data_IF_666098361847
#
_entry.id   IF_666098361847
#
_cell.length_a   1.000
_cell.length_b   1.000
_cell.length_c   1.000
_cell.angle_alpha   90.00
_cell.angle_beta   90.00
_cell.angle_gamma   90.00
#
_symmetry.space_group_name_H-M   'P 1'
#
loop_
_entity.id
_entity.type
_entity.pdbx_description
1 polymer ?
#
# COMPACT_ATOMS: atom_id res chain seq x y z
N UNK A 1 -50.57 33.02 22.12
CA UNK A 1 -50.31 33.45 23.32
C UNK A 1 -48.85 32.58 23.90
N UNK A 2 -47.56 33.56 24.24
CA UNK A 2 -46.72 33.65 24.66
C UNK A 2 -45.81 32.26 24.65
N UNK A 3 -44.50 32.31 24.77
CA UNK A 3 -43.48 33.19 24.65
C UNK A 3 -42.23 32.32 24.36
N UNK A 4 -41.64 32.62 23.52
CA UNK A 4 -39.91 32.48 23.66
C UNK A 4 -38.93 32.20 25.16
N UNK A 5 -38.20 31.72 24.94
CA UNK A 5 -37.29 31.37 25.41
C UNK A 5 -35.76 31.15 24.92
N UNK A 6 -34.57 32.41 24.63
CA UNK A 6 -33.52 32.11 24.34
C UNK A 6 -32.26 31.39 24.91
N UNK A 7 -31.60 31.16 24.40
CA UNK A 7 -29.84 31.03 25.93
C UNK A 7 -28.90 30.42 24.99
N UNK A 8 -28.01 30.84 24.21
CA UNK A 8 -26.54 30.47 23.93
C UNK A 8 -25.70 30.12 25.16
N UNK A 9 -24.91 28.98 24.82
CA UNK A 9 -23.92 28.34 25.88
C UNK A 9 -23.00 28.77 25.19
N UNK A 10 -21.64 29.58 25.31
CA UNK A 10 -20.45 30.13 24.89
C UNK A 10 -19.39 28.34 25.32
N UNK A 11 -18.60 28.43 23.94
CA UNK A 11 -17.18 28.37 23.68
C UNK A 11 -16.71 28.73 24.76
N UNK A 12 -15.24 27.96 25.61
CA UNK A 12 -14.37 28.48 25.81
C UNK A 12 -13.08 27.78 24.89
N UNK A 13 -12.56 28.97 24.09
CA UNK A 13 -11.59 28.79 23.59
C UNK A 13 -10.10 28.55 25.13
N UNK A 14 -9.47 27.35 24.21
CA UNK A 14 -7.77 27.65 24.94
C UNK A 14 -6.58 27.11 23.96
N UNK A 15 -6.22 28.30 23.72
CA UNK A 15 -4.75 28.55 23.54
C UNK A 15 -3.72 28.37 24.00
N UNK A 16 -2.70 27.96 23.49
CA UNK A 16 -1.82 26.72 24.67
C UNK A 16 -0.51 26.97 23.71
N UNK A 17 -0.24 28.20 23.64
CA UNK A 17 1.15 28.23 23.62
C UNK A 17 2.78 27.14 23.45
N UNK A 18 2.90 27.72 21.75
CA UNK A 18 4.36 27.46 21.31
C UNK A 18 5.35 27.72 22.80
N UNK A 19 6.24 26.60 22.69
CA UNK A 19 7.51 26.37 23.58
C UNK A 19 8.85 26.19 22.44
N UNK A 20 9.40 27.36 21.69
CA UNK A 20 10.48 27.30 21.23
C UNK A 20 11.39 26.90 22.49
N UNK A 21 12.53 26.22 22.35
CA UNK A 21 13.70 25.83 23.19
C UNK A 21 14.76 25.43 21.99
N UNK A 22 15.32 26.23 21.33
CA UNK A 22 16.94 26.15 21.71
C UNK A 22 17.96 25.08 21.35
N UNK A 23 18.49 25.44 20.04
CA UNK A 23 19.85 24.94 19.58
C UNK A 23 20.90 24.87 20.66
N UNK A 24 21.69 23.26 21.04
CA UNK A 24 22.80 23.78 21.46
C UNK A 24 23.47 22.83 20.32
N UNK A 25 24.83 23.06 19.40
CA UNK A 25 25.51 22.72 18.87
C UNK A 25 26.50 22.33 19.77
N UNK A 26 26.98 21.06 19.74
CA UNK A 26 28.28 20.46 19.90
C UNK A 26 29.10 19.64 19.21
N UNK A 27 30.07 19.23 18.43
CA UNK A 27 31.36 18.79 17.69
C UNK A 27 31.51 17.90 18.39
N UNK A 28 31.75 16.91 16.97
CA UNK A 28 32.34 16.17 16.37
C UNK A 28 33.50 15.46 17.51
N UNK A 29 34.26 14.14 17.82
CA UNK A 29 34.90 13.41 16.79
C UNK A 29 34.84 12.32 15.72
N UNK A 30 34.95 12.21 14.95
CA UNK A 30 34.95 10.43 14.18
C UNK A 30 36.41 10.56 14.55
N UNK A 31 36.77 8.36 15.19
CA UNK A 31 38.00 8.14 14.75
C UNK A 31 37.93 6.96 13.83
N UNK A 32 38.66 7.12 12.31
CA UNK A 32 39.58 6.55 11.93
C UNK A 32 40.43 5.16 11.83
N UNK A 33 40.60 4.49 11.18
CA UNK A 33 40.44 2.95 10.89
C UNK A 33 42.20 2.54 11.11
N UNK A 34 42.20 1.55 11.71
CA UNK A 34 43.20 -0.20 11.01
C UNK A 34 43.12 -0.81 12.03
N UNK A 35 43.11 -2.64 11.37
CA UNK A 35 43.82 -3.39 11.62
C UNK A 35 43.09 -4.58 11.08
N UNK A 36 44.03 -5.00 9.66
CA UNK A 36 43.77 -6.30 9.42
C UNK A 36 44.55 -7.36 10.11
N UNK A 37 44.90 -8.65 10.61
CA UNK A 37 45.40 -9.49 9.61
C UNK A 37 44.73 -10.76 9.45
N UNK A 38 44.35 -10.72 8.17
CA UNK A 38 44.88 -12.46 7.72
C UNK A 38 44.92 -13.98 8.55
N UNK A 39 44.33 -14.68 8.03
CA UNK A 39 44.08 -16.38 8.20
C UNK A 39 43.25 -17.31 8.18
N UNK A 40 43.15 -18.28 7.78
CA UNK A 40 43.05 -19.00 7.40
C UNK A 40 41.84 -19.94 7.00
N UNK A 41 42.40 -20.68 5.76
CA UNK A 41 41.58 -21.75 5.25
C UNK A 41 41.29 -22.73 6.02
N UNK A 42 39.76 -23.29 5.81
CA UNK A 42 39.95 -25.03 5.29
C UNK A 42 38.25 -25.22 4.75
N UNK A 43 37.70 -25.38 3.42
CA UNK A 43 37.82 -26.52 2.92
C UNK A 43 36.24 -27.45 3.03
N UNK A 44 35.47 -27.65 2.14
CA UNK A 44 34.41 -28.77 1.39
C UNK A 44 33.38 -28.81 1.88
N UNK A 45 32.22 -28.00 0.77
CA UNK A 45 32.01 -29.28 -0.10
C UNK A 45 30.53 -29.79 0.44
N UNK A 46 29.60 -29.33 -0.13
CA UNK A 46 28.55 -29.84 -0.85
C UNK A 46 27.97 -29.17 -1.86
N UNK A 47 27.96 -29.48 -3.01
CA UNK A 47 27.27 -29.27 -4.69
C UNK A 47 25.82 -29.69 -3.95
N UNK A 48 24.81 -28.75 -4.20
CA UNK A 48 23.33 -28.59 -4.24
C UNK A 48 23.09 -28.13 -5.66
N UNK A 49 22.59 -29.23 -6.60
CA UNK A 49 22.47 -28.71 -8.22
C UNK A 49 21.68 -27.44 -8.11
N UNK A 50 22.37 -26.67 -8.70
CA UNK A 50 21.34 -25.59 -9.46
C UNK A 50 20.56 -25.49 -10.35
N UNK A 51 19.59 -26.27 -10.10
CA UNK A 51 18.05 -26.01 -10.94
C UNK A 51 17.95 -24.74 -11.69
N UNK A 52 18.33 -24.18 -13.17
CA UNK A 52 17.97 -23.46 -13.06
C UNK A 52 16.20 -22.92 -13.07
N UNK A 53 16.26 -22.19 -12.45
CA UNK A 53 14.82 -21.36 -12.48
C UNK A 53 15.00 -20.55 -14.20
N UNK A 54 13.78 -21.65 -14.90
CA UNK A 54 13.32 -20.68 -15.90
C UNK A 54 12.86 -19.80 -15.64
N UNK A 55 13.75 -18.19 -15.43
CA UNK A 55 13.00 -17.23 -15.98
C UNK A 55 12.12 -16.91 -16.98
N UNK A 56 10.77 -16.84 -16.67
CA UNK A 56 10.02 -16.34 -18.08
C UNK A 56 10.75 -15.23 -18.43
N UNK A 57 11.46 -14.88 -19.69
CA UNK A 57 11.50 -13.74 -20.16
C UNK A 57 10.64 -13.14 -20.22
N UNK A 58 10.75 -11.59 -19.39
CA UNK A 58 9.64 -10.50 -19.60
C UNK A 58 9.05 -10.12 -20.80
N UNK A 59 7.95 -10.23 -21.69
CA UNK A 59 7.51 -10.31 -23.09
C UNK A 59 8.14 -8.76 -23.47
N UNK A 60 8.16 -9.28 -24.63
CA UNK A 60 9.17 -7.51 -25.17
C UNK A 60 7.82 -6.79 -25.59
N UNK A 61 8.00 -5.44 -25.72
CA UNK A 61 6.73 -4.26 -25.77
C UNK A 61 5.59 -4.64 -26.28
N UNK A 62 5.92 -5.16 -27.81
CA UNK A 62 4.70 -5.78 -28.41
C UNK A 62 3.84 -6.91 -27.94
N UNK A 63 4.12 -7.88 -26.89
CA UNK A 63 3.82 -8.67 -26.27
C UNK A 63 3.42 -8.26 -25.66
N UNK A 64 3.62 -7.36 -24.30
CA UNK A 64 3.08 -7.26 -23.62
C UNK A 64 1.49 -6.17 -23.97
N UNK A 65 1.76 -5.55 -24.83
CA UNK A 65 0.45 -4.63 -25.53
C UNK A 65 -0.61 -5.65 -25.68
N UNK A 66 -0.14 -6.99 -26.76
CA UNK A 66 -1.45 -7.87 -26.92
C UNK A 66 -1.88 -8.80 -25.77
N UNK A 67 -1.02 -8.76 -24.25
CA UNK A 67 -1.80 -9.48 -23.06
C UNK A 67 -2.40 -8.53 -22.54
N UNK A 68 -2.38 -7.36 -22.52
CA UNK A 68 -3.09 -6.59 -22.05
C UNK A 68 -4.26 -6.15 -22.48
N UNK A 69 -4.62 -6.15 -24.01
CA UNK A 69 -5.39 -5.90 -25.23
C UNK A 69 -6.61 -7.11 -24.47
N UNK A 70 -5.48 -8.52 -24.48
CA UNK A 70 -6.55 -9.42 -24.51
C UNK A 70 -7.35 -9.18 -22.91
N UNK A 71 -6.54 -9.14 -21.77
CA UNK A 71 -7.09 -9.05 -20.53
C UNK A 71 -8.39 -8.10 -20.56
N UNK A 72 -8.48 -6.93 -20.83
CA UNK A 72 -9.46 -5.67 -21.62
C UNK A 72 -10.40 -6.50 -22.67
N UNK A 73 -10.45 -6.81 -23.49
CA UNK A 73 -11.55 -7.68 -24.33
C UNK A 73 -12.08 -8.82 -22.89
N UNK A 74 -11.16 -9.87 -22.26
CA UNK A 74 -11.91 -10.23 -21.53
C UNK A 74 -13.04 -9.94 -20.57
N UNK A 75 -12.51 -9.16 -19.85
CA UNK A 75 -12.82 -8.38 -18.86
C UNK A 75 -13.83 -7.17 -19.28
N UNK A 76 -14.38 -6.82 -20.15
CA UNK A 76 -15.48 -6.47 -21.18
C UNK A 76 -16.33 -7.72 -21.77
N UNK A 77 -15.77 -8.42 -21.67
CA UNK A 77 -16.52 -9.84 -22.38
C UNK A 77 -17.76 -10.51 -21.29
N UNK A 78 -16.75 -10.23 -19.53
CA UNK A 78 -17.32 -10.66 -18.83
C UNK A 78 -17.79 -9.13 -17.88
N UNK A 79 -19.04 -8.48 -18.81
CA UNK A 79 -19.32 -7.29 -18.24
C UNK A 79 -18.22 -6.44 -17.67
N UNK A 80 -17.61 -6.43 -17.45
CA UNK A 80 -16.48 -5.22 -16.37
C UNK A 80 -15.95 -4.21 -17.73
N UNK A 81 -16.40 -2.95 -16.83
CA UNK A 81 -15.29 -2.22 -17.33
C UNK A 81 -14.17 -1.62 -17.13
N UNK A 82 -13.39 -1.56 -17.78
CA UNK A 82 -12.03 -1.88 -16.98
C UNK A 82 -11.41 -0.25 -17.19
N UNK A 83 -12.25 0.91 -17.77
CA UNK A 83 -11.99 1.91 -17.62
C UNK A 83 -13.08 2.96 -17.49
N UNK A 84 -13.26 2.58 -15.71
CA UNK A 84 -14.65 2.95 -15.32
C UNK A 84 -14.18 4.73 -14.80
N UNK A 85 -15.46 5.47 -15.34
CA UNK A 85 -15.07 6.99 -15.21
C UNK A 85 -14.97 7.50 -14.04
N UNK A 86 -15.39 6.92 -13.43
CA UNK A 86 -15.16 7.47 -11.73
C UNK A 86 -15.22 5.80 -10.92
N UNK A 87 -14.91 6.14 -9.64
CA UNK A 87 -14.23 5.27 -8.52
C UNK A 87 -14.77 5.94 -7.65
N UNK A 88 -15.47 5.36 -6.33
CA UNK A 88 -15.75 5.56 -5.40
C UNK A 88 -14.79 5.91 -4.04
N UNK A 89 -13.86 7.20 -4.36
CA UNK A 89 -12.57 7.53 -4.03
C UNK A 89 -13.16 8.36 -2.23
N UNK A 90 -13.21 8.41 -1.27
CA UNK A 90 -13.28 8.62 0.05
C UNK A 90 -11.71 9.69 0.57
N UNK A 91 -11.28 9.26 -0.15
CA UNK A 91 -9.81 9.95 0.82
C UNK A 91 -8.60 9.77 0.01
N UNK A 92 -7.53 10.87 0.02
CA UNK A 92 -6.21 11.10 -0.66
C UNK A 92 -5.32 10.22 -0.18
N UNK A 93 -4.51 9.57 -0.11
CA UNK A 93 -3.38 8.38 -0.12
C UNK A 93 -2.62 9.66 1.10
N UNK A 94 -2.55 10.93 0.63
CA UNK A 94 -1.75 11.45 1.45
C UNK A 94 -2.31 11.52 3.06
N UNK A 95 -3.41 12.40 2.90
CA UNK A 95 -4.48 12.07 3.85
C UNK A 95 -4.39 10.67 4.97
N UNK A 96 -5.14 10.10 4.07
CA UNK A 96 -3.95 8.66 4.93
C UNK A 96 -3.32 8.17 5.95
N UNK A 97 -1.65 8.89 4.76
CA UNK A 97 -0.75 8.75 5.75
C UNK A 97 -0.27 9.53 6.82
N UNK A 98 -1.05 10.98 6.63
CA UNK A 98 -1.45 11.55 7.79
C UNK A 98 -2.11 11.84 8.74
N UNK A 99 -3.39 11.33 8.65
CA UNK A 99 -4.39 10.63 9.80
C UNK A 99 -4.11 9.84 10.66
N UNK A 100 -3.13 8.32 10.05
CA UNK A 100 -2.99 7.32 10.76
C UNK A 100 -1.19 7.25 11.09
N UNK A 101 -0.66 8.24 11.24
CA UNK A 101 1.04 7.81 11.15
C UNK A 101 1.24 7.52 12.38
N UNK A 102 -0.04 8.01 13.35
CA UNK A 102 0.43 7.46 14.79
C UNK A 102 0.05 6.14 15.15
N UNK A 103 0.14 5.13 14.08
CA UNK A 103 -0.27 3.68 14.43
C UNK A 103 0.55 2.96 14.40
N UNK A 104 0.92 2.16 15.68
CA UNK A 104 1.93 1.27 15.61
C UNK A 104 1.86 0.07 14.95
N UNK A 105 3.08 -0.88 15.16
CA UNK A 105 2.62 -1.99 14.02
C UNK A 105 2.24 -3.21 14.56
N UNK A 106 1.17 -3.42 13.63
CA UNK A 106 0.17 -4.70 13.81
C UNK A 106 -1.20 -3.60 14.34
N UNK A 107 -1.46 -2.79 14.78
CA UNK A 107 -2.63 -1.66 15.18
C UNK A 107 -3.23 -2.42 13.71
N UNK A 108 -4.97 -2.46 14.28
CA UNK A 108 -6.05 -2.02 13.51
C UNK A 108 -7.01 -1.14 13.39
N UNK A 109 -7.82 -0.45 12.59
CA UNK A 109 -8.49 0.37 12.95
C UNK A 109 -9.97 -0.11 12.16
N UNK A 110 -11.50 0.43 12.60
CA UNK A 110 -12.46 0.28 12.22
C UNK A 110 -12.41 0.80 10.85
N UNK A 111 -11.85 1.98 10.92
CA UNK A 111 -11.91 3.15 9.96
C UNK A 111 -11.69 2.56 8.37
N UNK A 112 -12.84 2.37 7.75
CA UNK A 112 -12.40 2.12 5.79
C UNK A 112 -12.65 3.02 5.21
N UNK A 113 -11.73 3.16 4.43
CA UNK A 113 -11.59 4.18 3.27
C UNK A 113 -11.58 3.21 1.72
N UNK A 114 -11.81 4.21 1.15
CA UNK A 114 -11.64 4.30 -0.75
C UNK A 114 -10.24 4.98 -1.40
N UNK A 115 -9.39 4.52 -1.93
CA UNK A 115 -7.96 5.02 -2.14
C UNK A 115 -7.92 4.91 -3.30
N UNK A 116 -7.36 5.68 -4.50
CA UNK A 116 -6.79 5.32 -5.85
C UNK A 116 -5.87 5.47 -5.87
N UNK A 117 -4.72 5.07 -6.86
CA UNK A 117 -3.39 5.07 -6.97
C UNK A 117 -2.99 4.58 -8.17
N UNK A 118 -2.04 5.08 -8.47
CA UNK A 118 -0.98 3.82 -9.37
C UNK A 118 -0.22 2.51 -8.94
N UNK A 119 -0.17 1.20 -9.66
CA UNK A 119 0.51 0.39 -8.93
C UNK A 119 2.11 0.42 -9.39
N UNK A 120 2.83 0.99 -8.32
CA UNK A 120 3.94 0.97 -8.31
C UNK A 120 5.16 -0.42 -7.95
N UNK A 121 4.53 -1.16 -7.13
CA UNK A 121 4.60 -2.25 -7.01
C UNK A 121 3.66 -3.64 -6.55
N UNK A 122 4.45 -4.43 -6.87
CA UNK A 122 3.64 -6.02 -6.44
C UNK A 122 4.53 -7.51 -5.96
N UNK A 123 3.99 -7.37 -4.98
CA UNK A 123 4.71 -8.57 -4.27
C UNK A 123 3.36 -9.79 -4.20
N UNK A 124 3.64 -10.80 -4.41
CA UNK A 124 2.33 -12.10 -4.26
C UNK A 124 3.19 -13.42 -3.76
N UNK A 125 2.42 -13.61 -2.30
CA UNK A 125 3.13 -14.02 -1.33
C UNK A 125 2.15 -15.63 -0.77
N UNK A 126 1.08 -16.15 -2.35
CA UNK A 126 0.18 -17.11 -2.38
C UNK A 126 -1.28 -16.25 -1.87
N UNK A 127 -1.64 -16.58 -0.60
CA UNK A 127 -2.85 -16.02 -0.18
C UNK A 127 -2.58 -14.44 0.08
N UNK A 128 -1.80 -13.46 0.28
CA UNK A 128 -1.85 -12.85 0.59
C UNK A 128 -0.73 -11.96 -0.73
N UNK A 129 -1.45 -10.54 -1.17
CA UNK A 129 -0.77 -9.52 -1.77
C UNK A 129 -0.58 -8.59 -1.15
N UNK A 130 0.75 -7.85 -1.82
CA UNK A 130 1.32 -6.83 -1.18
C UNK A 130 0.80 -5.73 -2.69
N UNK A 131 0.44 -4.75 -2.39
CA UNK A 131 0.37 -3.65 -3.61
C UNK A 131 0.99 -2.04 -3.15
N UNK A 132 1.55 -1.59 -3.89
CA UNK A 132 2.25 -0.31 -3.49
C UNK A 132 1.55 0.87 -4.43
N UNK A 133 0.60 1.37 -4.28
CA UNK A 133 -0.10 2.62 -5.08
C UNK A 133 0.20 3.63 -4.47
N UNK A 134 0.77 4.88 -5.83
CA UNK A 134 1.50 5.96 -5.99
C UNK A 134 0.26 6.62 -6.40
N UNK A 135 0.03 8.44 -5.71
CA UNK A 135 -0.83 9.32 -6.05
C UNK A 135 0.13 10.35 -7.07
N UNK A 136 -0.83 11.36 -7.84
CA UNK A 136 -0.35 12.22 -8.97
C UNK A 136 0.88 13.04 -8.11
N UNK A 137 0.75 13.19 -6.59
CA UNK A 137 1.73 13.65 -5.63
C UNK A 137 2.97 12.55 -5.39
N UNK A 138 2.89 11.83 -6.08
CA UNK A 138 3.94 11.03 -6.01
C UNK A 138 4.07 10.19 -4.25
N UNK A 139 3.24 9.97 -3.58
CA UNK A 139 2.72 10.15 -2.54
C UNK A 139 2.42 8.32 -2.29
N UNK A 140 2.77 7.31 -1.55
CA UNK A 140 2.95 6.06 -1.64
C UNK A 140 1.84 5.27 -0.63
N UNK A 141 1.31 4.52 -0.87
CA UNK A 141 0.45 3.83 0.20
C UNK A 141 0.11 2.15 0.20
N UNK A 142 0.69 1.37 0.72
CA UNK A 142 0.53 -0.42 0.86
C UNK A 142 -1.02 -0.38 1.17
N UNK A 143 -1.48 -1.50 -0.06
CA UNK A 143 -2.59 -2.01 0.25
C UNK A 143 -2.23 -3.54 0.28
N UNK A 144 -3.10 -4.15 1.43
CA UNK A 144 -2.88 -5.76 1.48
C UNK A 144 -4.29 -6.53 0.73
N UNK A 145 -4.05 -7.62 -0.07
CA UNK A 145 -5.18 -8.15 -0.72
C UNK A 145 -4.96 -9.45 0.21
N UNK A 146 -5.85 -9.95 0.61
CA UNK A 146 -6.04 -11.48 1.47
C UNK A 146 -6.88 -12.45 1.05
N UNK A 147 -7.09 -13.39 0.61
CA UNK A 147 -7.84 -14.26 0.10
C UNK A 147 -8.91 -15.09 1.68
N UNK A 148 -8.42 -14.43 3.00
CA UNK A 148 -9.31 -14.65 3.87
C UNK A 148 -10.62 -13.14 3.81
N UNK A 149 -10.26 -11.80 3.28
CA UNK A 149 -11.23 -10.99 3.42
C UNK A 149 -11.78 -10.99 2.42
N UNK A 150 -11.20 -11.39 1.06
CA UNK A 150 -11.98 -10.98 -0.52
C UNK A 150 -12.54 -12.68 -0.34
N UNK A 151 -13.43 -12.29 -1.72
CA UNK A 151 -14.63 -13.72 -2.43
C UNK A 151 -13.48 -14.37 -2.87
N UNK A 152 -13.79 -15.90 -2.75
CA UNK A 152 -13.11 -16.86 -3.01
C UNK A 152 -13.40 -16.78 -4.70
N UNK A 153 -14.67 -16.23 -5.52
CA UNK A 153 -14.36 -16.07 -6.97
C UNK A 153 -15.17 -14.63 -7.25
N UNK A 154 -15.09 -14.62 -8.70
CA UNK A 154 -15.31 -13.28 -8.88
C UNK A 154 -14.94 -12.27 -9.23
N UNK A 155 -14.74 -10.97 -9.54
CA UNK A 155 -13.58 -9.96 -10.46
C UNK A 155 -13.28 -9.07 -8.96
N UNK A 156 -13.45 -9.07 -7.83
CA UNK A 156 -12.82 -8.96 -6.79
C UNK A 156 -12.59 -9.34 -5.76
N UNK A 157 -12.23 -11.27 -6.38
CA UNK A 157 -11.24 -12.56 -6.25
C UNK A 157 -9.89 -11.66 -6.22
N UNK A 158 -9.33 -12.56 -5.08
CA UNK A 158 -7.68 -12.16 -5.43
C UNK A 158 -7.10 -12.85 -6.27
N UNK A 159 -8.09 -13.99 -7.01
CA UNK A 159 -7.56 -14.52 -7.63
C UNK A 159 -7.25 -13.58 -9.48
N UNK A 160 -8.34 -13.20 -9.19
CA UNK A 160 -9.01 -11.99 -10.55
C UNK A 160 -7.43 -11.28 -10.32
N UNK A 161 -7.87 -10.69 -9.38
CA UNK A 161 -6.28 -9.50 -9.13
C UNK A 161 -5.42 -9.92 -9.91
N UNK A 162 -4.42 -11.15 -9.08
CA UNK A 162 -3.32 -11.21 -9.85
C UNK A 162 -3.41 -11.70 -11.14
N UNK A 163 -4.56 -11.83 -11.90
CA UNK A 163 -5.01 -12.23 -13.02
C UNK A 163 -4.49 -10.69 -14.08
N UNK A 164 -5.36 -10.11 -13.46
CA UNK A 164 -5.89 -8.98 -14.14
C UNK A 164 -4.94 -7.39 -13.93
N UNK A 165 -4.52 -7.44 -12.56
CA UNK A 165 -3.49 -6.25 -12.29
C UNK A 165 -2.09 -6.39 -12.74
N UNK A 166 -1.44 -5.30 -13.74
CA UNK A 166 -0.27 -5.60 -13.75
C UNK A 166 0.57 -4.04 -12.88
N UNK A 167 1.81 -3.81 -13.13
CA UNK A 167 2.48 -2.93 -12.43
C UNK A 167 2.13 -1.71 -14.01
N UNK A 168 1.63 0.00 -13.15
CA UNK A 168 1.44 0.61 -13.96
C UNK A 168 0.13 0.93 -14.16
N UNK A 169 -1.19 -0.09 -13.76
CA UNK A 169 -2.19 0.15 -13.93
C UNK A 169 -2.78 0.99 -12.71
N UNK A 170 -3.94 1.45 -12.71
CA UNK A 170 -4.87 2.41 -11.96
C UNK A 170 -5.50 1.38 -11.42
N UNK A 171 -5.59 1.61 -9.86
CA UNK A 171 -6.07 0.64 -8.68
C UNK A 171 -7.06 1.12 -7.55
N UNK A 172 -8.52 1.27 -7.82
CA UNK A 172 -9.05 1.76 -6.51
C UNK A 172 -9.29 0.59 -5.55
N UNK A 173 -8.51 0.76 -4.18
CA UNK A 173 -8.97 -0.24 -3.11
C UNK A 173 -10.26 0.91 -1.69
N UNK A 174 -10.61 0.00 -1.67
CA UNK A 174 -11.75 -0.22 -0.54
C UNK A 174 -11.37 -0.65 1.26
N UNK A 175 -11.50 -0.48 1.92
CA UNK A 175 -10.59 -1.70 3.21
C UNK A 175 -10.58 -0.91 4.09
N UNK A 176 -10.45 -1.37 5.11
CA UNK A 176 -9.20 -0.83 6.60
C UNK A 176 -8.39 -0.31 6.96
N UNK A 177 -7.82 0.75 7.46
CA UNK A 177 -6.55 1.17 7.66
C UNK A 177 -6.13 0.32 8.86
N UNK A 178 -5.55 -0.39 8.44
CA UNK A 178 -4.29 -0.97 9.12
C UNK A 178 -2.27 -0.38 9.85
N UNK A 179 -1.70 -0.61 10.19
CA UNK A 179 -0.46 -0.99 10.23
C UNK A 179 -0.10 -2.27 10.34
N UNK A 180 0.68 -2.50 9.60
CA UNK A 180 1.05 -4.03 8.68
C UNK A 180 1.90 -4.42 10.48
N UNK A 181 1.98 -5.77 9.83
CA UNK A 181 3.11 -6.50 11.20
C UNK A 181 4.37 -6.32 11.60
N UNK A 182 4.74 -5.17 10.30
CA UNK A 182 6.41 -4.64 10.35
C UNK A 182 6.44 -2.80 10.46
N UNK A 183 5.03 -2.42 10.78
CA UNK A 183 4.88 -1.08 10.87
C UNK A 183 4.65 -0.30 9.55
N UNK A 184 4.01 -0.93 8.64
CA UNK A 184 3.87 -0.50 7.21
C UNK A 184 2.35 0.14 7.19
N UNK A 185 2.01 1.32 7.22
CA UNK A 185 0.67 2.12 7.21
C UNK A 185 0.29 1.47 5.83
N UNK A 186 -1.25 0.73 5.96
CA UNK A 186 -1.32 -0.12 4.94
C UNK A 186 -3.12 0.05 4.95
N UNK A 187 -3.98 -0.27 3.35
CA UNK A 187 -5.20 -0.29 3.68
C UNK A 187 -5.32 -2.02 3.54
N UNK A 188 -5.95 -2.48 4.31
CA UNK A 188 -6.53 -3.71 3.89
C UNK A 188 -8.09 -4.35 3.03
N UNK A 189 -7.80 -4.57 2.32
CA UNK A 189 -8.81 -4.88 0.92
C UNK A 189 -9.91 -6.06 1.73
N UNK A 190 -11.13 -4.90 1.33
CA UNK A 190 -12.60 -5.35 1.55
C UNK A 190 -13.43 -5.51 0.15
N UNK A 191 -14.22 -6.40 0.27
CA UNK A 191 -15.06 -6.42 -0.87
C UNK A 191 -16.10 -4.70 -1.05
N UNK A 192 -15.88 -4.15 -2.19
CA UNK A 192 -16.87 -3.19 -1.67
C UNK A 192 -18.46 -3.99 -2.32
N UNK A 193 -19.41 -3.10 -1.16
CA UNK A 193 -20.49 -3.86 -1.19
C UNK A 193 -21.25 -3.16 -2.05
N UNK A 194 -21.89 -3.14 -3.09
CA UNK A 194 -22.54 -2.23 -4.12
C UNK A 194 -24.04 -2.37 -3.57
#
# INVERSE_FOLDING_TARGET
>A
MVRASSGPGERPGRAGAVRLLHVTDETTPSPDPTATPAGTESSKSARSADRPKQSKADPGPGEQFEVRAGKRERLRGEGWDPYPVSVPVTTTIAAVREGYAHLAAGDETDDVVGVAGRVVFLRNTGRLCFVTLQDGAGTTLQAMLSAKALPAEGHTALAAFKADVDLGDHLFVHGRVISSRRGELSVMAEPVLR
#
